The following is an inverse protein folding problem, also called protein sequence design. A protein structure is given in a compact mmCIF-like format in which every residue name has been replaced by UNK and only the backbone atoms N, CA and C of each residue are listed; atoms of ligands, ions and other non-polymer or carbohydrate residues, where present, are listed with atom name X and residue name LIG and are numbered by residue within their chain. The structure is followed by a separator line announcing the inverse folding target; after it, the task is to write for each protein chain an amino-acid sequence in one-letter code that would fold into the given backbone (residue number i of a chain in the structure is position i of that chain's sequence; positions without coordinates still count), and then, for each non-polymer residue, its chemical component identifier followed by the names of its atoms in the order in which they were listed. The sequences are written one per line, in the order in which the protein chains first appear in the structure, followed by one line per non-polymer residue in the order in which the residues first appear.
data_IF_230332666541
#
_entry.id   IF_230332666541
#
_cell.length_a   1.000
_cell.length_b   1.000
_cell.length_c   1.000
_cell.angle_alpha   90.00
_cell.angle_beta   90.00
_cell.angle_gamma   90.00
#
_symmetry.space_group_name_H-M   'P 1'
#
loop_
_entity.id
_entity.type
_entity.pdbx_description
1 polymer ?
#
# COMPACT_ATOMS: atom_id res chain seq x y z
N UNK A 1 -10.10 -3.51 25.87
CA UNK A 1 -9.90 -2.11 24.89
C UNK A 1 -11.22 -2.39 24.30
N UNK A 2 -12.13 -1.45 23.87
CA UNK A 2 -13.41 -2.09 22.68
C UNK A 2 -12.53 -2.70 21.33
N UNK A 3 -13.37 -3.04 20.25
CA UNK A 3 -12.85 -3.14 18.83
C UNK A 3 -12.52 -1.43 17.94
N UNK A 4 -13.57 -1.04 18.40
CA UNK A 4 -13.58 0.63 17.94
C UNK A 4 -12.29 1.29 18.31
N UNK A 5 -11.81 1.29 19.79
CA UNK A 5 -10.37 1.89 20.28
C UNK A 5 -9.53 1.52 19.49
N UNK A 6 -9.20 -0.21 19.07
CA UNK A 6 -8.26 -0.69 18.49
C UNK A 6 -8.30 -0.06 16.99
N UNK A 7 -9.37 -0.15 16.75
CA UNK A 7 -10.34 0.57 14.88
C UNK A 7 -9.21 2.10 14.79
N UNK A 8 -9.56 2.87 15.81
CA UNK A 8 -9.00 4.18 15.76
C UNK A 8 -7.86 4.08 15.79
N UNK A 9 -6.66 3.24 16.94
CA UNK A 9 -5.37 2.81 16.82
C UNK A 9 -4.90 2.87 15.77
N UNK A 10 -5.31 1.67 14.68
CA UNK A 10 -4.88 1.15 13.57
C UNK A 10 -5.10 2.22 12.49
N UNK A 11 -5.92 3.08 12.79
CA UNK A 11 -5.53 4.35 11.79
C UNK A 11 -5.00 5.75 11.71
N UNK A 12 -4.90 5.76 13.45
CA UNK A 12 -3.79 6.93 14.02
C UNK A 12 -2.31 6.40 13.82
N UNK A 13 -1.96 4.97 13.89
CA UNK A 13 -0.96 4.86 13.44
C UNK A 13 -0.31 5.00 12.11
N UNK A 14 -1.57 4.10 10.91
CA UNK A 14 -1.11 4.55 9.61
C UNK A 14 -1.34 5.99 9.14
N UNK A 15 -1.90 6.99 9.71
CA UNK A 15 -1.48 8.23 9.28
C UNK A 15 -0.11 8.76 10.09
N UNK A 16 0.17 8.30 11.19
CA UNK A 16 1.40 8.76 11.34
C UNK A 16 3.15 7.90 11.05
N UNK A 17 2.48 7.08 10.24
CA UNK A 17 3.11 6.73 9.00
C UNK A 17 3.37 7.22 7.62
N UNK A 18 2.22 7.38 7.45
CA UNK A 18 1.86 8.78 6.57
C UNK A 18 2.27 9.71 6.68
N UNK A 19 2.56 10.38 7.29
CA UNK A 19 3.21 11.91 7.82
C UNK A 19 4.88 11.47 7.80
N UNK A 20 5.40 10.69 8.26
CA UNK A 20 6.86 10.44 7.87
C UNK A 20 7.36 9.28 7.17
N UNK A 21 6.86 9.34 6.06
CA UNK A 21 6.99 8.44 4.73
C UNK A 21 7.18 9.45 3.50
N UNK A 22 8.22 9.10 2.77
CA UNK A 22 8.45 9.33 1.26
C UNK A 22 6.96 9.50 0.74
N UNK A 23 7.09 10.41 -0.44
CA UNK A 23 5.14 10.82 -0.83
C UNK A 23 5.24 9.34 -1.74
N UNK A 24 5.56 8.38 -1.89
CA UNK A 24 5.26 6.87 -2.59
C UNK A 24 4.61 6.18 -1.93
N UNK A 25 5.63 6.25 -0.95
CA UNK A 25 5.46 4.92 0.28
C UNK A 25 3.87 6.01 1.18
N UNK A 26 4.06 7.03 1.32
CA UNK A 26 3.17 7.79 2.36
C UNK A 26 1.53 7.50 1.25
N UNK A 27 1.59 7.35 -0.14
CA UNK A 27 0.62 7.13 -1.01
C UNK A 27 0.21 5.91 -0.97
N UNK A 28 1.14 4.77 -0.76
CA UNK A 28 1.18 3.50 -0.71
C UNK A 28 -0.18 2.61 0.72
N UNK A 29 0.78 3.73 1.57
CA UNK A 29 0.10 3.65 2.99
C UNK A 29 -1.38 4.07 3.04
N UNK A 30 -1.45 5.14 2.56
CA UNK A 30 -3.41 5.47 2.30
C UNK A 30 -3.85 4.51 1.34
N UNK A 31 -3.56 4.24 0.33
CA UNK A 31 -4.35 3.48 -0.86
C UNK A 31 -4.22 1.56 -0.29
N UNK A 32 -3.30 1.38 0.49
CA UNK A 32 -3.52 -0.06 1.28
C UNK A 32 -4.38 -0.19 2.40
N UNK A 33 -4.18 0.96 3.50
CA UNK A 33 -5.09 1.12 4.58
C UNK A 33 -6.63 1.26 3.96
N UNK A 34 -7.05 2.00 3.09
CA UNK A 34 -8.03 2.18 2.55
C UNK A 34 -8.32 1.56 1.71
N UNK A 35 -7.90 0.19 0.58
CA UNK A 35 -8.68 -0.56 0.13
C UNK A 35 -8.88 -1.93 1.23
N UNK A 36 -7.46 -2.22 1.75
CA UNK A 36 -6.91 -3.50 2.46
C UNK A 36 -7.65 -3.43 3.66
N UNK A 37 -7.58 -2.58 4.56
CA UNK A 37 -7.82 -2.03 5.67
C UNK A 37 -9.28 -1.39 5.92
N UNK A 38 -10.30 -1.70 4.66
CA UNK A 38 -11.18 -1.31 4.34
C UNK A 38 -12.90 -1.33 5.70
N UNK A 39 -12.35 -2.46 6.46
CA UNK A 39 -13.26 -2.57 7.78
C UNK A 39 -12.36 -0.94 9.01
N UNK A 40 -11.46 -0.86 8.94
CA UNK A 40 -11.23 0.44 9.50
C UNK A 40 -11.28 2.04 9.38
N UNK A 41 -12.00 2.97 10.14
CA UNK A 41 -12.30 4.05 9.75
C UNK A 41 -10.99 4.78 8.45
N UNK A 42 -11.27 5.07 7.28
CA UNK A 42 -11.14 5.64 6.63
C UNK A 42 -10.29 6.65 6.58
N UNK A 43 -8.95 6.85 6.11
CA UNK A 43 -8.18 8.15 5.94
C UNK A 43 -8.31 8.89 4.71
N UNK A 44 -8.38 10.20 4.83
CA UNK A 44 -8.96 10.80 3.87
C UNK A 44 -7.98 11.28 2.93
N UNK A 45 -8.05 11.32 2.05
CA UNK A 45 -7.00 11.74 0.84
C UNK A 45 -6.49 13.02 1.30
N UNK A 46 -7.45 13.86 1.50
CA UNK A 46 -6.79 15.21 1.66
C UNK A 46 -5.32 15.39 2.58
N UNK A 47 -4.97 14.69 3.31
CA UNK A 47 -3.97 14.37 4.13
C UNK A 47 -2.41 14.17 3.58
N UNK A 48 -2.89 13.68 2.38
CA UNK A 48 -1.68 13.55 1.38
C UNK A 48 -1.22 15.34 0.83
N UNK A 49 -2.17 15.90 0.54
CA UNK A 49 -2.41 17.17 -0.34
C UNK A 49 -2.03 18.45 1.07
N UNK A 50 -2.36 17.96 2.09
CA UNK A 50 -1.77 18.51 3.53
C UNK A 50 0.06 18.68 3.78
N UNK A 51 0.48 17.72 3.16
CA UNK A 51 1.46 17.05 3.59
C UNK A 51 2.72 17.44 2.02
N UNK A 52 1.98 17.39 1.28
CA UNK A 52 2.84 17.24 -0.32
C UNK A 52 2.49 18.04 -1.52
N UNK A 53 3.13 18.67 -2.43
CA UNK A 53 2.57 19.27 -3.10
C UNK A 53 0.99 18.43 -4.01
N UNK A 54 0.24 19.24 -4.24
CA UNK A 54 -1.42 18.41 -4.72
C UNK A 54 -1.27 17.91 -5.94
N UNK A 55 -0.58 18.12 -6.92
CA UNK A 55 -0.01 17.34 -8.27
C UNK A 55 0.91 16.23 -8.09
N UNK A 56 1.72 16.35 -7.22
CA UNK A 56 2.92 14.99 -6.86
C UNK A 56 1.58 14.22 -6.07
N UNK A 57 0.73 14.60 -5.16
CA UNK A 57 -0.12 13.92 -4.69
C UNK A 57 -0.60 13.03 -4.85
N UNK A 58 -1.24 13.57 -6.02
CA UNK A 58 -2.26 12.74 -6.97
C UNK A 58 -1.79 11.47 -7.53
N UNK A 59 -1.01 12.28 -8.25
CA UNK A 59 0.09 11.03 -9.38
C UNK A 59 0.42 9.81 -8.57
N UNK A 60 1.17 10.68 -7.17
CA UNK A 60 1.46 9.05 -6.21
C UNK A 60 0.69 8.07 -5.85
N UNK A 61 -1.04 9.00 -5.32
CA UNK A 61 -1.84 7.98 -5.46
C UNK A 61 -2.19 7.17 -6.82
N UNK A 62 -2.22 7.76 -7.90
CA UNK A 62 -2.62 7.07 -9.19
C UNK A 62 -1.87 5.96 -9.48
N UNK A 63 -0.63 6.23 -8.51
CA UNK A 63 0.57 4.90 -9.17
C UNK A 63 0.40 4.08 -8.08
N UNK A 64 0.34 4.26 -6.66
CA UNK A 64 0.50 3.57 -5.73
C UNK A 64 -1.19 2.73 -5.73
N UNK A 65 -1.86 3.36 -6.29
CA UNK A 65 -3.51 2.46 -6.58
C UNK A 65 -2.97 1.36 -8.04
N UNK A 66 -1.99 1.77 -9.15
CA UNK A 66 -2.11 1.13 -9.89
C UNK A 66 -1.11 -0.05 -9.65
N UNK A 67 0.40 0.09 -8.55
CA UNK A 67 0.81 -1.03 -8.04
C UNK A 67 -0.27 -2.29 -7.11
N UNK A 68 -0.67 -1.59 -6.28
CA UNK A 68 -1.84 -2.29 -5.66
C UNK A 68 -2.37 -3.30 -6.24
N UNK A 69 -2.95 -2.84 -7.88
CA UNK A 69 -4.10 -3.14 -8.35
C UNK A 69 -3.16 -4.82 -9.30
N UNK A 70 -1.43 -4.31 -9.90
CA UNK A 70 -1.35 -5.20 -10.84
C UNK A 70 -0.61 -6.29 -9.90
N UNK A 71 -0.71 -6.56 -8.32
CA UNK A 71 -0.17 -7.76 -7.82
C UNK A 71 -0.89 -8.76 -7.40
N UNK A 72 -1.93 -8.78 -8.21
CA UNK A 72 -3.01 -10.43 -8.31
C UNK A 72 -2.36 -11.84 -8.96
N UNK A 73 -1.73 -11.01 -9.92
CA UNK A 73 -1.07 -12.36 -11.05
C UNK A 73 0.14 -12.33 -10.42
N UNK A 74 0.86 -11.68 -9.70
CA UNK A 74 2.40 -11.89 -9.02
C UNK A 74 2.21 -12.97 -8.32
N UNK A 75 0.79 -12.42 -7.09
CA UNK A 75 0.35 -13.65 -6.00
C UNK A 75 0.54 -14.84 -6.40
N UNK A 76 -0.17 -14.94 -7.74
CA UNK A 76 -0.52 -15.92 -8.15
C UNK A 76 0.72 -17.36 -8.72
N UNK A 77 1.52 -16.23 -9.28
CA UNK A 77 2.27 -17.02 -9.44
C UNK A 77 3.25 -17.66 -8.41
N UNK A 78 3.68 -16.60 -7.69
CA UNK A 78 4.53 -17.28 -6.31
C UNK A 78 3.89 -18.13 -5.35
N UNK A 79 2.06 -18.53 -5.15
CA UNK A 79 1.63 -19.50 -4.52
C UNK A 79 1.69 -20.65 -5.32
N UNK A 80 2.09 -21.00 -6.71
CA UNK A 80 2.09 -21.69 -7.61
C UNK A 80 3.51 -21.89 -7.69
N UNK A 81 4.33 -21.45 -6.85
CA UNK A 81 5.82 -22.09 -7.03
C UNK A 81 6.24 -21.51 -7.89
N UNK A 82 5.97 -20.26 -8.79
CA UNK A 82 6.93 -20.47 -10.24
C UNK A 82 8.08 -19.26 -9.81
N UNK A 83 7.84 -18.31 -8.52
CA UNK A 83 8.92 -17.33 -8.94
C UNK A 83 8.96 -17.22 -6.72
N UNK A 84 10.34 -16.58 -6.37
CA UNK A 84 10.51 -16.85 -5.34
C UNK A 84 9.97 -15.69 -4.76
N UNK A 85 9.98 -15.25 -3.32
CA UNK A 85 9.31 -13.68 -2.67
C UNK A 85 10.40 -12.63 -3.33
N UNK A 86 11.85 -12.67 -3.42
CA UNK A 86 12.72 -12.07 -3.93
C UNK A 86 12.44 -11.66 -5.56
N UNK A 87 12.14 -12.35 -6.27
CA UNK A 87 11.70 -12.41 -7.78
C UNK A 87 10.52 -11.84 -7.67
N UNK A 88 9.90 -12.05 -7.23
CA UNK A 88 8.32 -11.11 -7.28
C UNK A 88 8.32 -9.56 -6.49
N UNK A 89 9.70 -9.18 -5.45
CA UNK A 89 9.80 -7.98 -4.79
C UNK A 89 10.57 -6.99 -6.03
N UNK A 90 11.74 -7.67 -6.44
CA UNK A 90 12.13 -7.01 -7.86
C UNK A 90 11.44 -6.69 -9.19
N UNK A 91 10.39 -7.43 -9.28
CA UNK A 91 9.26 -7.65 -10.28
C UNK A 91 8.56 -6.03 -10.23
N UNK A 92 7.78 -6.11 -8.83
CA UNK A 92 7.02 -4.56 -8.48
C UNK A 92 8.25 -3.53 -8.58
N UNK A 93 9.11 -4.08 -8.03
CA UNK A 93 10.10 -2.50 -8.33
C UNK A 93 10.88 -2.00 -9.17
N UNK A 94 10.92 -3.22 -10.34
CA UNK A 94 11.36 -2.55 -12.04
C UNK A 94 9.30 -2.28 -12.50
N UNK A 95 8.62 -2.28 -12.23
CA UNK A 95 7.36 -2.06 -12.44
C UNK A 95 7.17 -0.51 -11.88
N UNK A 96 7.73 -0.40 -11.08
CA UNK A 96 7.05 0.66 -10.06
C UNK A 96 8.24 1.03 -9.62
N UNK A 97 8.81 1.49 -9.61
CA UNK A 97 10.02 2.65 -9.17
C UNK A 97 9.71 3.19 -8.10
N UNK A 98 10.65 3.47 -6.59
CA UNK A 98 10.52 4.52 -6.06
C UNK A 98 9.54 4.16 -4.74
N UNK A 99 9.11 3.23 -4.43
CA UNK A 99 8.90 2.85 -3.70
C UNK A 99 9.50 2.44 -2.33
N UNK A 100 9.63 2.53 -1.20
CA UNK A 100 10.30 1.25 -0.63
C UNK A 100 9.86 -0.16 0.01
N UNK A 101 10.78 -0.87 0.01
CA UNK A 101 10.71 -2.37 0.08
C UNK A 101 9.80 -2.84 1.01
N UNK A 102 9.31 -2.23 2.45
CA UNK A 102 8.00 -2.40 2.40
C UNK A 102 6.51 -2.44 2.19
N UNK A 103 6.93 -1.55 0.97
CA UNK A 103 5.27 -1.48 0.72
C UNK A 103 5.23 -2.32 -0.87
N UNK A 104 6.24 -3.09 -1.48
CA UNK A 104 6.30 -4.10 -2.12
C UNK A 104 6.12 -4.91 -1.62
N UNK A 105 6.38 -5.39 0.05
CA UNK A 105 6.49 -6.72 0.57
C UNK A 105 4.76 -6.85 0.68
N UNK A 106 4.20 -5.67 1.19
CA UNK A 106 2.65 -5.25 1.45
C UNK A 106 1.83 -5.78 0.12
N UNK A 107 2.07 -5.01 -0.77
CA UNK A 107 1.51 -5.46 -2.21
C UNK A 107 1.70 -6.78 -2.56
N UNK A 108 2.60 -7.39 -2.65
CA UNK A 108 2.70 -9.04 -2.76
C UNK A 108 1.79 -9.61 -1.95
N UNK A 109 1.82 -9.98 -0.47
CA UNK A 109 0.87 -9.92 0.40
C UNK A 109 -0.48 -9.80 0.27
N UNK A 110 -0.42 -8.96 -0.25
CA UNK A 110 -1.99 -8.46 -0.82
C UNK A 110 -2.90 -9.05 -1.83
N UNK A 111 -1.80 -8.97 -3.23
CA UNK A 111 -1.62 -10.11 -4.18
C UNK A 111 -2.06 -12.10 -3.73
N UNK A 112 -1.45 -12.48 -3.19
CA UNK A 112 -1.57 -13.63 -2.17
C UNK A 112 -3.08 -13.67 -1.57
N UNK A 113 -3.36 -12.79 -1.12
CA UNK A 113 -4.53 -12.30 -0.09
C UNK A 113 -5.22 -13.05 -1.48
N UNK A 114 -5.52 -11.79 -2.70
CA UNK A 114 -6.54 -12.23 -3.64
C UNK A 114 -6.51 -12.86 -4.31
N UNK A 115 -5.67 -14.47 -4.75
CA UNK A 115 -5.54 -15.01 -5.39
C UNK A 115 -5.48 -16.79 -4.63
N UNK A 116 -6.08 -16.57 -3.68
CA UNK A 116 -6.37 -17.45 -2.13
C UNK A 116 -8.03 -17.85 -2.76
#
# INVERSE_FOLDING_TARGET
MSESDYALRERDGAIARIRNAALLDAAFILVYHNTVMSTYPHIDQALLADIFDESEAAAALSTATKLLNSTYDLGKAYLAGRFTHEDCVKRLEAGFPGFGRESYEKALSYGCFQAR
#
